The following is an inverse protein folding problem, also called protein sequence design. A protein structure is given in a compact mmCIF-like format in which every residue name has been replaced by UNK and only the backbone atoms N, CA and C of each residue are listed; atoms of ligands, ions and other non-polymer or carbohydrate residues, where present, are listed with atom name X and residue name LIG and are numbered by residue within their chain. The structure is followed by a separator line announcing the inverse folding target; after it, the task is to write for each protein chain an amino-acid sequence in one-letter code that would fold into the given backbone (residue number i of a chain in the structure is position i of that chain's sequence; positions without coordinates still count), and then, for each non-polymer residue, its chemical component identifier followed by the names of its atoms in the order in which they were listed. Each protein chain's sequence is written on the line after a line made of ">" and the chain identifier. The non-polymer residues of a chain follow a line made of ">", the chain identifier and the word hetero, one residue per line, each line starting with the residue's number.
data_IF_639025219765
#
_entry.id   IF_639025219765
#
_cell.length_a   1.000
_cell.length_b   1.000
_cell.length_c   1.000
_cell.angle_alpha   90.00
_cell.angle_beta   90.00
_cell.angle_gamma   90.00
#
_symmetry.space_group_name_H-M   'P 1'
#
loop_
_entity.id
_entity.type
_entity.pdbx_description
1 polymer ?
#
# COMPACT_ATOMS: atom_id res chain seq x y z
N UNK A 1 23.71 21.02 16.42
CA UNK A 1 23.58 19.94 16.29
C UNK A 1 23.72 19.08 14.49
N UNK A 2 24.07 18.08 14.73
CA UNK A 2 24.42 17.46 13.26
C UNK A 2 23.34 16.71 12.81
N UNK A 3 23.00 17.12 11.16
CA UNK A 3 21.84 16.34 10.61
C UNK A 3 21.50 14.83 11.11
N UNK A 4 22.11 13.80 11.52
CA UNK A 4 22.20 12.46 12.15
C UNK A 4 21.47 13.11 13.89
N UNK A 5 21.79 13.26 14.25
CA UNK A 5 21.21 14.11 15.68
C UNK A 5 20.03 14.55 15.26
N UNK A 6 19.48 15.66 14.67
CA UNK A 6 18.28 15.96 13.90
C UNK A 6 17.32 15.22 13.83
N UNK A 7 18.14 13.83 12.58
CA UNK A 7 16.99 12.94 12.37
C UNK A 7 16.60 12.30 13.72
N UNK A 8 17.44 11.40 14.42
CA UNK A 8 16.82 10.50 15.18
C UNK A 8 16.44 11.40 16.67
N UNK A 9 16.02 12.92 16.83
CA UNK A 9 15.75 13.85 17.42
C UNK A 9 14.48 14.06 16.87
N UNK A 10 14.22 13.83 15.62
CA UNK A 10 12.76 14.45 15.05
C UNK A 10 12.71 15.89 15.24
N UNK A 11 13.18 16.35 14.85
CA UNK A 11 13.41 18.11 14.76
C UNK A 11 12.65 18.57 13.67
N UNK A 12 11.81 19.33 14.07
CA UNK A 12 11.24 20.37 12.96
C UNK A 12 12.37 20.61 11.69
N UNK A 13 13.40 21.18 12.58
CA UNK A 13 14.08 22.09 11.15
C UNK A 13 15.03 21.59 10.17
N UNK A 14 15.17 19.72 10.63
CA UNK A 14 15.66 19.29 9.76
C UNK A 14 15.07 19.51 8.61
N UNK A 15 13.98 19.59 8.21
CA UNK A 15 13.32 19.68 6.63
C UNK A 15 13.39 20.71 5.84
N UNK A 16 13.50 22.18 6.63
CA UNK A 16 14.54 22.96 5.72
C UNK A 16 15.57 22.79 6.07
N UNK A 17 16.09 22.10 6.15
CA UNK A 17 17.61 22.12 6.09
C UNK A 17 17.78 20.83 4.49
N UNK A 18 17.02 20.29 4.16
CA UNK A 18 16.85 19.06 3.62
C UNK A 18 16.46 19.88 2.04
N UNK A 19 15.54 20.98 2.33
CA UNK A 19 14.81 21.28 1.17
C UNK A 19 15.27 22.80 0.65
N UNK A 20 16.11 23.47 1.56
CA UNK A 20 16.86 24.36 0.86
C UNK A 20 17.69 24.13 -0.50
N UNK A 21 17.62 23.09 -0.57
CA UNK A 21 18.88 23.09 -1.96
C UNK A 21 17.91 23.67 -3.23
N UNK A 22 18.34 25.03 -3.96
CA UNK A 22 17.29 25.08 -5.18
C UNK A 22 17.17 24.62 -6.71
N UNK A 23 16.07 23.99 -5.82
CA UNK A 23 15.99 22.82 -7.08
C UNK A 23 14.59 23.46 -7.91
N UNK A 24 15.12 23.75 -9.06
CA UNK A 24 13.81 23.51 -10.09
C UNK A 24 13.04 23.07 -10.08
N UNK A 25 11.24 22.82 -9.78
CA UNK A 25 10.29 22.07 -9.49
C UNK A 25 9.96 21.18 -10.88
N UNK A 26 10.42 19.79 -10.87
CA UNK A 26 9.99 19.42 -12.14
C UNK A 26 7.76 19.49 -11.79
N UNK A 27 7.36 20.02 -13.38
CA UNK A 27 6.08 19.81 -13.32
C UNK A 27 5.23 18.60 -12.78
N UNK A 28 4.53 18.57 -12.00
CA UNK A 28 4.01 17.21 -11.77
C UNK A 28 2.65 17.32 -11.99
N UNK A 29 2.10 16.66 -12.87
CA UNK A 29 0.62 16.62 -13.52
C UNK A 29 -0.35 16.11 -12.19
N UNK A 30 -1.39 16.67 -11.69
CA UNK A 30 -2.20 15.79 -10.79
C UNK A 30 -3.68 15.33 -11.14
N UNK A 31 -4.18 14.56 -10.91
CA UNK A 31 -5.31 14.27 -11.39
C UNK A 31 -5.81 13.21 -10.78
N UNK A 32 -7.08 12.58 -10.35
CA UNK A 32 -7.40 11.61 -9.84
C UNK A 32 -6.92 10.44 -10.71
N UNK A 33 -6.47 9.43 -9.96
CA UNK A 33 -5.86 8.19 -10.09
C UNK A 33 -7.52 7.22 -10.17
N UNK A 34 -7.02 6.57 -11.38
CA UNK A 34 -8.38 5.22 -11.89
C UNK A 34 -8.11 3.89 -10.76
N UNK A 35 -9.16 3.41 -10.76
CA UNK A 35 -8.68 2.15 -10.86
C UNK A 35 -9.12 1.48 -11.78
N UNK A 36 -8.08 0.72 -12.39
CA UNK A 36 -7.36 0.26 -13.65
C UNK A 36 -7.45 -1.37 -13.80
N UNK A 37 -7.62 -1.60 -14.60
CA UNK A 37 -8.62 -3.38 -14.93
C UNK A 37 -7.19 -4.72 -13.81
N UNK A 38 -5.96 -3.64 -13.78
CA UNK A 38 -5.02 -4.56 -12.83
C UNK A 38 -5.63 -5.01 -11.61
N UNK A 39 -5.97 -3.37 -10.80
CA UNK A 39 -6.70 -3.58 -9.59
C UNK A 39 -7.60 -4.36 -9.63
N UNK A 40 -9.33 -4.36 -10.71
CA UNK A 40 -9.91 -5.01 -10.53
C UNK A 40 -9.58 -6.64 -10.93
N UNK A 41 -8.58 -7.05 -11.51
CA UNK A 41 -8.17 -8.14 -11.81
C UNK A 41 -7.83 -9.08 -10.08
N UNK A 42 -7.04 -8.25 -9.43
CA UNK A 42 -6.29 -8.78 -8.37
C UNK A 42 -7.43 -8.50 -7.25
N UNK A 43 -8.31 -7.54 -6.80
CA UNK A 43 -9.98 -7.67 -6.34
C UNK A 43 -10.45 -9.29 -6.83
N UNK A 44 -10.58 -9.46 -7.28
CA UNK A 44 -11.06 -10.55 -8.31
C UNK A 44 -10.94 -11.83 -7.82
N UNK A 45 -9.64 -11.97 -8.22
CA UNK A 45 -9.03 -12.98 -7.66
C UNK A 45 -8.76 -13.56 -6.22
N UNK A 46 -7.99 -12.64 -5.85
CA UNK A 46 -8.81 -12.50 -4.46
C UNK A 46 -9.75 -13.11 -3.56
N UNK A 47 -10.72 -12.48 -3.94
CA UNK A 47 -12.12 -12.77 -3.63
C UNK A 47 -12.46 -13.95 -3.96
N UNK A 48 -12.26 -14.51 -5.21
CA UNK A 48 -12.55 -16.10 -6.00
C UNK A 48 -11.35 -16.92 -5.05
N UNK A 49 -10.55 -16.60 -4.68
CA UNK A 49 -9.29 -17.74 -3.89
C UNK A 49 -10.19 -17.84 -2.40
N UNK A 50 -10.50 -16.75 -2.33
CA UNK A 50 -11.36 -16.67 -0.48
C UNK A 50 -12.68 -16.98 -0.37
N UNK A 51 -13.54 -17.07 -1.21
CA UNK A 51 -14.83 -17.71 -1.55
C UNK A 51 -14.31 -19.46 -1.82
N UNK A 52 -13.51 -19.92 -2.48
CA UNK A 52 -13.45 -21.34 -2.53
C UNK A 52 -12.68 -21.89 -1.03
N UNK A 53 -11.91 -20.91 -0.46
CA UNK A 53 -10.74 -21.31 0.85
C UNK A 53 -12.54 -21.74 1.92
N UNK A 54 -13.47 -20.27 1.55
CA UNK A 54 -14.77 -20.79 2.75
C UNK A 54 -15.97 -21.94 2.27
N UNK A 55 -15.00 -23.00 1.30
CA UNK A 55 -16.08 -24.08 0.54
C UNK A 55 -17.68 -23.91 0.44
N UNK A 56 -17.35 -22.50 -0.39
CA UNK A 56 -18.16 -21.96 -1.88
C UNK A 56 -17.85 -22.82 -2.83
N UNK A 57 -19.01 -23.28 -3.70
CA UNK A 57 -18.69 -24.43 -4.86
C UNK A 57 -18.13 -23.47 -6.10
N UNK A 58 -16.92 -22.46 -5.93
CA UNK A 58 -16.44 -21.49 -6.97
C UNK A 58 -15.65 -22.86 -7.43
N UNK A 59 -14.84 -21.88 -8.48
CA UNK A 59 -13.69 -22.86 -9.34
C UNK A 59 -12.53 -22.58 -8.34
N UNK A 60 -11.60 -23.49 -8.50
CA UNK A 60 -10.56 -23.15 -7.05
C UNK A 60 -9.56 -21.91 -8.05
N UNK A 61 -9.34 -21.15 -7.40
CA UNK A 61 -7.80 -20.56 -7.95
C UNK A 61 -7.20 -21.03 -7.53
N UNK A 62 -5.84 -21.14 -8.45
CA UNK A 62 -4.61 -21.75 -7.90
C UNK A 62 -3.53 -20.97 -8.23
N UNK A 63 -2.48 -20.58 -7.15
CA UNK A 63 -1.43 -20.07 -7.66
C UNK A 63 0.17 -20.62 -7.89
N UNK A 64 1.06 -20.51 -8.61
CA UNK A 64 2.16 -21.26 -8.95
C UNK A 64 3.21 -19.85 -9.20
N UNK A 65 4.36 -20.15 -8.32
CA UNK A 65 5.54 -19.15 -9.17
C UNK A 65 6.47 -20.28 -9.89
N UNK A 66 6.75 -19.86 -11.04
CA UNK A 66 7.04 -20.56 -12.80
C UNK A 66 8.25 -19.28 -13.00
N UNK A 67 9.57 -20.09 -13.21
CA UNK A 67 10.60 -19.18 -13.90
C UNK A 67 10.80 -17.34 -13.15
N UNK A 68 10.33 -17.24 -11.66
CA UNK A 68 10.21 -16.01 -11.38
C UNK A 68 9.10 -15.55 -10.67
N UNK A 69 7.96 -16.05 -12.03
CA UNK A 69 6.87 -15.04 -12.40
C UNK A 69 5.94 -16.10 -11.25
N UNK A 70 4.73 -15.06 -10.57
CA UNK A 70 3.95 -15.86 -10.13
C UNK A 70 2.49 -15.34 -10.78
N UNK A 71 1.93 -16.90 -11.10
CA UNK A 71 0.49 -16.92 -11.99
C UNK A 71 -0.41 -17.49 -11.05
N UNK A 72 -1.32 -16.94 -11.46
CA UNK A 72 -2.95 -17.33 -10.86
C UNK A 72 -3.62 -18.21 -12.11
N UNK A 73 -4.24 -19.51 -11.87
CA UNK A 73 -5.06 -20.26 -13.16
C UNK A 73 -6.61 -19.96 -12.13
N UNK A 74 -7.53 -19.73 -12.77
CA UNK A 74 -8.72 -19.57 -12.58
C UNK A 74 -9.65 -19.81 -13.44
N UNK A 75 -10.68 -20.65 -14.00
CA UNK A 75 -11.26 -20.80 -14.53
C UNK A 75 -11.46 -21.28 -16.22
N UNK A 76 -9.91 -21.72 -16.12
CA UNK A 76 -9.16 -22.40 -17.45
C UNK A 76 -8.20 -21.16 -17.92
N UNK A 77 -8.15 -20.73 -17.67
CA UNK A 77 -7.58 -19.09 -18.19
C UNK A 77 -6.34 -19.00 -17.05
N UNK A 78 -5.11 -18.37 -17.26
CA UNK A 78 -4.04 -18.02 -16.82
C UNK A 78 -3.46 -16.69 -16.39
N UNK A 79 -3.55 -16.18 -15.57
CA UNK A 79 -3.22 -14.67 -15.01
C UNK A 79 -1.88 -14.44 -14.80
N UNK A 80 -0.87 -13.35 -14.98
CA UNK A 80 0.06 -13.31 -14.73
C UNK A 80 0.00 -12.07 -13.34
N UNK A 81 0.59 -12.62 -12.56
CA UNK A 81 0.23 -12.10 -10.74
C UNK A 81 1.20 -11.00 -10.57
N UNK A 82 2.26 -10.98 -11.24
CA UNK A 82 3.52 -10.27 -11.58
C UNK A 82 3.22 -9.29 -11.68
N UNK A 83 2.43 -9.13 -13.41
CA UNK A 83 2.23 -8.05 -14.26
C UNK A 83 1.38 -7.26 -13.37
N UNK A 84 -0.25 -8.05 -12.49
CA UNK A 84 -1.18 -7.59 -11.75
C UNK A 84 -0.73 -6.71 -11.01
N UNK A 85 0.23 -7.46 -9.81
CA UNK A 85 0.78 -6.71 -8.47
C UNK A 85 1.26 -5.25 -9.21
N UNK A 86 2.14 -5.65 -10.13
CA UNK A 86 3.45 -4.34 -10.66
C UNK A 86 2.51 -3.40 -11.49
N UNK A 87 1.21 -3.33 -11.64
CA UNK A 87 0.69 -2.55 -12.37
C UNK A 87 -0.72 -1.81 -11.45
N UNK A 88 -1.73 -2.62 -10.56
CA UNK A 88 -2.69 -2.48 -9.62
C UNK A 88 -2.12 -1.07 -9.11
N UNK A 89 -3.25 -0.63 -9.19
CA UNK A 89 -3.14 1.05 -8.05
C UNK A 89 -4.12 0.23 -7.34
N UNK A 90 -2.90 -0.09 -5.86
CA UNK A 90 -2.86 0.01 -4.71
C UNK A 90 -3.91 0.57 -3.77
N UNK A 91 -3.97 2.41 -4.09
CA UNK A 91 -4.74 3.01 -3.31
C UNK A 91 -5.71 2.99 -3.95
N UNK A 92 -6.89 2.40 -4.60
CA UNK A 92 -7.78 2.16 -5.19
C UNK A 92 -8.19 0.69 -4.56
N UNK A 93 -7.64 -0.18 -3.80
CA UNK A 93 -8.36 -1.55 -3.49
C UNK A 93 -9.05 -1.06 -2.30
N UNK A 94 -10.49 -2.10 -2.93
CA UNK A 94 -11.98 -1.96 -1.90
C UNK A 94 -12.16 -3.38 -2.00
N UNK A 95 -12.33 -3.83 -1.04
CA UNK A 95 -12.94 -5.89 -0.66
C UNK A 95 -14.64 -5.14 -0.29
N UNK A 96 -15.24 -6.17 -0.81
CA UNK A 96 -16.47 -6.42 -0.72
C UNK A 96 -16.59 -6.66 0.69
N UNK A 97 -17.64 -6.34 1.66
CA UNK A 97 -18.63 -7.16 3.50
C UNK A 97 -18.54 -8.60 3.22
N UNK A 98 -18.88 -9.44 1.93
CA UNK A 98 -18.95 -10.68 1.61
C UNK A 98 -17.08 -11.24 1.63
N UNK A 99 -16.69 -10.87 0.79
CA UNK A 99 -15.14 -11.07 0.55
C UNK A 99 -14.33 -11.11 2.15
N UNK A 100 -14.89 -9.90 2.99
CA UNK A 100 -14.02 -9.63 4.59
C UNK A 100 -14.67 -10.86 4.94
N UNK A 101 -15.85 -11.32 5.12
CA UNK A 101 -16.33 -12.54 5.45
C UNK A 101 -15.38 -14.21 5.10
N UNK A 102 -15.63 -14.30 3.99
CA UNK A 102 -14.26 -15.14 3.70
C UNK A 102 -13.35 -15.21 3.81
N UNK A 103 -12.49 -14.36 4.27
CA UNK A 103 -11.58 -13.65 4.84
C UNK A 103 -11.57 -14.13 6.27
N UNK A 104 -12.22 -13.89 7.16
CA UNK A 104 -12.32 -13.53 8.33
C UNK A 104 -12.20 -15.93 8.58
N UNK A 105 -13.41 -16.41 7.75
CA UNK A 105 -13.25 -17.70 7.92
C UNK A 105 -11.86 -18.35 7.48
N UNK A 106 -11.24 -17.90 6.35
CA UNK A 106 -10.18 -18.03 6.08
C UNK A 106 -9.07 -18.49 7.19
N UNK A 107 -8.77 -17.03 8.22
CA UNK A 107 -8.00 -16.69 8.84
C UNK A 107 -8.59 -17.72 10.46
N UNK A 108 -9.70 -17.77 10.42
CA UNK A 108 -9.96 -18.58 11.79
C UNK A 108 -10.08 -19.93 11.51
N UNK A 109 -9.86 -20.82 10.46
CA UNK A 109 -10.05 -21.86 10.19
C UNK A 109 -8.74 -23.02 10.27
N UNK A 110 -7.18 -22.36 10.82
CA UNK A 110 -6.20 -23.05 11.27
C UNK A 110 -5.65 -23.51 9.67
N UNK A 111 -6.41 -23.12 8.87
CA UNK A 111 -5.51 -23.12 6.99
C UNK A 111 -4.38 -21.78 6.90
N UNK A 112 -4.42 -20.97 7.73
CA UNK A 112 -3.54 -19.30 7.33
C UNK A 112 -2.13 -19.56 8.38
N UNK A 113 -0.90 -19.33 7.49
CA UNK A 113 0.08 -19.75 7.91
C UNK A 113 0.13 -19.00 9.42
N UNK A 114 -0.28 -17.61 9.05
CA UNK A 114 -0.18 -16.65 10.82
C UNK A 114 -1.70 -16.13 10.97
N UNK A 115 -1.33 -15.92 12.33
CA UNK A 115 -3.28 -15.71 12.96
C UNK A 115 -2.90 -14.71 13.55
N UNK A 116 -4.02 -14.04 13.39
CA UNK A 116 -3.74 -12.33 13.99
C UNK A 116 -3.51 -12.53 15.69
N UNK A 117 -2.91 -11.76 16.49
CA UNK A 117 -2.08 -12.01 17.63
C UNK A 117 -2.03 -10.49 18.50
N UNK A 118 -2.90 -10.29 20.11
CA UNK A 118 -2.14 -9.10 20.54
C UNK A 118 -1.38 -9.71 21.88
N UNK A 119 -0.28 -8.69 21.92
CA UNK A 119 1.19 -9.13 22.89
C UNK A 119 0.02 -9.91 24.19
N UNK A 120 -1.02 -9.13 24.78
CA UNK A 120 -1.74 -9.36 26.12
C UNK A 120 -2.66 -10.63 26.16
N UNK A 121 -2.79 -10.87 24.60
CA UNK A 121 -4.26 -11.40 24.74
C UNK A 121 -3.99 -13.14 23.79
N UNK A 122 -4.75 -14.43 24.92
CA UNK A 122 -4.36 -15.56 24.61
C UNK A 122 -5.52 -16.04 23.05
N UNK A 123 -4.79 -16.03 21.85
CA UNK A 123 -5.81 -16.54 21.12
C UNK A 123 -6.20 -15.49 20.00
N UNK A 124 -6.92 -15.69 19.12
CA UNK A 124 -7.45 -14.86 18.02
C UNK A 124 -8.40 -13.58 18.48
N UNK A 125 -7.68 -12.41 18.43
CA UNK A 125 -8.34 -11.37 18.96
C UNK A 125 -9.84 -10.78 18.31
N UNK A 126 -10.53 -10.80 19.10
CA UNK A 126 -12.08 -10.75 18.67
C UNK A 126 -12.05 -9.10 17.75
N UNK A 127 -13.36 -8.42 17.74
CA UNK A 127 -13.86 -7.40 17.60
C UNK A 127 -13.99 -6.60 18.65
N UNK A 128 -13.66 -6.47 19.84
CA UNK A 128 -14.05 -5.94 20.75
C UNK A 128 -12.68 -5.55 21.27
N UNK A 129 -11.91 -6.69 21.32
CA UNK A 129 -10.54 -6.84 21.52
C UNK A 129 -9.80 -5.41 21.53
N UNK A 130 -9.64 -5.70 19.89
CA UNK A 130 -9.28 -4.68 18.70
C UNK A 130 -10.17 -3.09 19.24
N UNK A 131 -11.37 -3.01 19.54
CA UNK A 131 -12.14 -1.41 20.03
C UNK A 131 -11.43 -1.35 22.03
N UNK A 132 -11.04 -2.40 22.80
CA UNK A 132 -10.71 -1.73 23.96
C UNK A 132 -9.22 -1.03 23.71
N UNK A 133 -8.23 -1.67 23.10
CA UNK A 133 -7.05 -1.34 22.78
C UNK A 133 -7.50 -0.02 21.68
N UNK A 134 -7.81 -0.29 21.05
CA UNK A 134 -8.08 1.64 20.32
C UNK A 134 -8.51 2.76 21.11
N UNK A 135 -9.04 2.40 22.50
CA UNK A 135 -9.70 3.50 23.44
C UNK A 135 -8.35 3.16 24.20
N UNK A 136 -7.59 2.31 24.58
CA UNK A 136 -6.57 2.57 25.55
C UNK A 136 -5.52 2.91 24.54
N UNK A 137 -5.04 3.51 23.47
CA UNK A 137 -4.19 3.96 22.67
C UNK A 137 -3.88 5.57 22.50
N UNK A 138 -2.99 6.02 22.25
CA UNK A 138 -2.60 7.80 22.14
C UNK A 138 -3.36 8.61 20.98
N UNK A 139 -3.93 7.20 20.29
CA UNK A 139 -4.72 7.84 18.85
C UNK A 139 -5.49 6.83 18.98
N UNK A 140 -6.90 7.00 19.60
CA UNK A 140 -8.29 5.99 19.47
C UNK A 140 -8.75 5.66 18.31
N UNK A 141 -9.00 7.02 17.34
CA UNK A 141 -9.85 6.95 16.29
C UNK A 141 -8.69 6.53 14.75
N UNK A 142 -7.32 6.55 15.09
CA UNK A 142 -6.42 6.52 13.71
C UNK A 142 -7.24 5.15 12.71
N UNK A 143 -7.86 3.70 13.79
CA UNK A 143 -8.24 2.68 13.39
C UNK A 143 -9.51 2.16 13.31
N UNK A 144 -10.63 3.06 14.27
CA UNK A 144 -11.70 2.81 14.64
C UNK A 144 -12.74 2.59 13.43
N UNK A 145 -12.72 3.24 12.26
CA UNK A 145 -12.96 2.70 11.27
C UNK A 145 -12.93 1.09 9.94
N UNK A 146 -12.01 0.87 10.77
CA UNK A 146 -11.84 -0.64 10.09
C UNK A 146 -12.64 -1.65 10.87
N UNK A 147 -12.88 -2.80 9.25
CA UNK A 147 -13.42 -3.83 9.97
C UNK A 147 -12.63 -4.47 10.37
N UNK A 148 -12.99 -5.32 11.18
CA UNK A 148 -12.06 -6.98 12.05
C UNK A 148 -10.80 -7.48 11.21
N UNK A 149 -11.53 -7.85 9.75
CA UNK A 149 -11.01 -8.27 8.75
C UNK A 149 -9.45 -7.38 8.11
N UNK A 150 -9.83 -6.11 8.00
CA UNK A 150 -8.80 -5.62 7.98
C UNK A 150 -7.38 -5.24 8.70
N UNK A 151 -8.19 -5.12 10.06
CA UNK A 151 -7.25 -4.85 11.33
C UNK A 151 -6.57 -5.98 11.53
N UNK A 152 -7.18 -7.41 11.19
CA UNK A 152 -6.41 -8.48 11.48
C UNK A 152 -5.47 -8.71 10.47
N UNK A 153 -5.66 -8.42 9.32
CA UNK A 153 -4.34 -8.12 7.99
C UNK A 153 -3.23 -7.56 8.41
N UNK A 154 -3.52 -6.10 8.81
CA UNK A 154 -2.64 -5.26 9.57
C UNK A 154 -1.99 -5.88 10.62
N UNK A 155 -2.50 -6.40 11.41
CA UNK A 155 -2.16 -7.25 12.77
C UNK A 155 -0.89 -7.63 11.94
N UNK A 156 -1.19 -8.98 11.86
CA UNK A 156 -0.50 -9.96 10.57
C UNK A 156 0.33 -9.41 10.01
N UNK A 157 0.32 -8.50 9.04
CA UNK A 157 1.66 -8.19 8.44
C UNK A 157 2.36 -7.33 9.53
N UNK A 158 2.09 -6.54 10.31
CA UNK A 158 3.20 -6.09 11.08
C UNK A 158 4.02 -7.36 11.77
N UNK A 159 3.51 -8.44 12.10
CA UNK A 159 4.03 -9.39 12.81
C UNK A 159 5.43 -9.91 12.32
N UNK A 160 5.66 -9.71 11.24
CA UNK A 160 6.83 -10.90 10.52
C UNK A 160 5.97 -11.06 9.02
N UNK A 161 5.03 -10.78 9.23
CA UNK A 161 4.31 -11.04 7.45
C UNK A 161 4.44 -10.24 6.28
N UNK A 162 5.13 -8.75 6.54
CA UNK A 162 5.42 -7.82 6.03
C UNK A 162 7.00 -8.18 4.75
N UNK A 163 7.47 -9.33 5.22
CA UNK A 163 8.61 -10.30 4.46
C UNK A 163 8.20 -10.41 3.03
N UNK A 164 7.15 -11.80 2.89
CA UNK A 164 6.43 -12.31 1.86
C UNK A 164 5.74 -11.03 1.21
N UNK A 165 5.06 -10.26 1.66
CA UNK A 165 4.11 -9.32 1.11
C UNK A 165 4.70 -8.12 0.17
N UNK A 166 5.97 -7.41 0.79
CA UNK A 166 6.75 -6.18 0.80
C UNK A 166 7.77 -7.32 -0.61
N UNK A 167 8.18 -8.38 -0.61
CA UNK A 167 9.01 -8.96 -1.71
C UNK A 167 7.99 -9.30 -2.80
N UNK A 168 6.92 -10.14 -2.72
CA UNK A 168 5.81 -9.45 -3.46
C UNK A 168 5.44 -8.38 -4.77
N UNK A 169 5.35 -7.64 -3.68
CA UNK A 169 4.80 -6.14 -4.69
C UNK A 169 5.96 -5.56 -4.92
N UNK A 170 7.40 -5.96 -4.69
CA UNK A 170 8.35 -5.37 -5.38
C UNK A 170 8.64 -6.32 -6.16
N UNK A 171 8.17 -7.15 -6.75
CA UNK A 171 8.04 -8.32 -7.61
C UNK A 171 9.56 -9.40 -7.20
N UNK A 172 9.90 -9.75 -6.37
CA UNK A 172 10.53 -10.31 -5.92
C UNK A 172 10.03 -12.02 -5.24
N UNK A 173 10.29 -13.36 -6.11
CA UNK A 173 9.38 -14.29 -5.64
C UNK A 173 10.09 -15.39 -4.47
N UNK A 174 11.57 -14.89 -4.37
CA UNK A 174 12.85 -15.41 -3.25
C UNK A 174 12.22 -15.85 -2.31
N UNK A 175 11.88 -14.93 -1.20
CA UNK A 175 10.78 -15.19 0.19
C UNK A 175 9.82 -16.21 0.08
N UNK A 176 9.15 -16.45 -0.98
CA UNK A 176 7.82 -17.13 -1.45
C UNK A 176 8.12 -18.72 -2.59
N UNK A 177 9.24 -18.72 -2.35
CA UNK A 177 9.46 -19.66 -4.19
C UNK A 177 8.81 -20.75 -3.20
N UNK A 178 9.31 -21.39 -2.20
CA UNK A 178 8.96 -22.70 -1.66
C UNK A 178 6.93 -22.65 -1.33
N UNK A 179 6.95 -21.44 -1.83
CA UNK A 179 5.22 -21.13 -1.14
C UNK A 179 3.84 -22.23 -1.83
N UNK A 180 3.32 -23.03 -1.14
CA UNK A 180 2.16 -23.63 -2.12
C UNK A 180 1.18 -22.33 -2.39
N UNK A 181 0.06 -22.83 -3.26
CA UNK A 181 -0.86 -22.05 -4.04
C UNK A 181 -1.94 -21.92 -2.74
N UNK A 182 -2.25 -22.45 -1.35
CA UNK A 182 -2.98 -21.84 -0.31
C UNK A 182 -1.85 -20.76 0.36
N UNK A 183 -0.78 -20.65 0.61
CA UNK A 183 0.13 -20.36 1.14
C UNK A 183 0.50 -18.66 0.26
N UNK A 184 0.57 -18.69 -1.13
CA UNK A 184 0.84 -17.59 -2.13
C UNK A 184 -0.46 -16.72 -1.74
N UNK A 185 -2.06 -17.47 -1.63
CA UNK A 185 -3.30 -16.86 -2.14
C UNK A 185 -3.43 -16.52 -0.49
N UNK A 186 -2.91 -16.53 0.58
CA UNK A 186 -2.98 -15.88 2.21
C UNK A 186 -1.93 -14.73 1.74
N UNK A 187 -1.03 -14.77 1.17
CA UNK A 187 -0.31 -13.22 0.97
C UNK A 187 -1.05 -12.80 -0.01
N UNK A 188 -1.47 -13.25 -0.92
CA UNK A 188 -2.00 -12.13 -1.81
C UNK A 188 -3.38 -11.29 -1.36
N UNK A 189 -3.71 -12.16 -0.44
CA UNK A 189 -4.87 -11.75 0.39
C UNK A 189 -4.89 -10.62 1.74
N UNK A 190 -3.19 -10.98 2.46
CA UNK A 190 -2.82 -10.05 3.16
C UNK A 190 -2.67 -8.57 2.33
N UNK A 191 -2.02 -9.14 1.19
CA UNK A 191 -1.51 -7.52 0.43
C UNK A 191 -2.70 -6.72 0.30
N UNK A 192 -4.12 -7.24 -0.22
CA UNK A 192 -5.38 -6.80 -0.29
C UNK A 192 -6.09 -6.12 0.45
N UNK A 193 -5.67 -6.63 2.24
CA UNK A 193 -6.74 -6.17 3.18
C UNK A 193 -5.88 -5.02 3.61
N UNK A 194 -4.74 -5.04 3.67
CA UNK A 194 -4.08 -4.11 4.43
C UNK A 194 -4.22 -3.09 3.36
N UNK A 195 -3.98 -2.99 2.15
CA UNK A 195 -4.48 -1.93 1.42
C UNK A 195 -5.72 -1.51 1.51
N UNK A 196 -6.78 -2.21 1.38
CA UNK A 196 -7.82 -1.93 1.81
C UNK A 196 -8.22 -0.90 2.93
N UNK A 197 -7.77 -1.30 3.93
CA UNK A 197 -7.96 -1.05 5.70
C UNK A 197 -7.19 0.82 5.39
N UNK A 198 -5.88 0.32 4.62
CA UNK A 198 -4.85 1.47 4.59
C UNK A 198 -5.75 2.88 4.10
N UNK A 199 -6.41 2.46 2.98
CA UNK A 199 -7.12 3.38 1.41
C UNK A 199 -8.13 3.85 2.48
N UNK A 200 -9.08 3.32 3.95
CA UNK A 200 -9.93 4.34 4.18
C UNK A 200 -9.69 4.99 4.87
N UNK A 201 -10.71 6.46 4.93
CA UNK A 201 -9.99 7.74 5.60
C UNK A 201 -9.67 7.77 6.75
N UNK A 202 -8.56 8.06 7.33
CA UNK A 202 -7.70 8.50 8.57
C UNK A 202 -8.06 9.73 8.74
N UNK A 203 -8.57 9.97 10.47
CA UNK A 203 -8.68 11.14 11.08
C UNK A 203 -7.30 11.67 11.66
N UNK A 204 -6.08 10.83 11.26
CA UNK A 204 -4.96 11.41 11.89
C UNK A 204 -3.38 11.23 11.00
N UNK A 205 -3.65 12.56 10.75
CA UNK A 205 -2.41 12.97 9.72
C UNK A 205 -1.08 13.36 9.91
N UNK A 206 -0.38 12.89 10.84
CA UNK A 206 0.51 13.69 11.53
C UNK A 206 1.50 14.04 9.94
N UNK A 207 2.20 15.42 10.59
CA UNK A 207 2.69 16.15 8.99
C UNK A 207 4.32 15.41 9.00
N UNK A 208 5.14 14.64 10.12
CA UNK A 208 6.16 14.22 9.53
C UNK A 208 6.00 12.71 10.38
N UNK A 209 6.05 11.77 9.11
CA UNK A 209 7.28 10.23 9.72
C UNK A 209 8.68 9.61 9.82
N UNK A 210 9.45 9.16 10.29
CA UNK A 210 10.44 9.09 9.96
C UNK A 210 11.09 7.45 9.76
N UNK A 211 11.50 7.08 8.80
CA UNK A 211 12.05 5.93 9.00
C UNK A 211 13.49 5.61 8.73
N UNK A 212 14.28 4.90 9.31
CA UNK A 212 15.90 4.39 9.23
C UNK A 212 15.49 2.75 8.54
N UNK A 213 16.63 2.77 7.19
CA UNK A 213 16.48 1.58 6.73
C UNK A 213 18.39 1.26 6.07
N UNK A 214 18.29 -0.11 6.48
CA UNK A 214 19.45 -0.47 5.48
C UNK A 214 20.20 0.16 4.73
N UNK A 215 21.27 0.62 4.58
CA UNK A 215 21.92 1.39 3.23
C UNK A 215 21.52 0.09 2.23
N UNK A 216 21.06 0.46 1.26
CA UNK A 216 20.53 0.26 -0.58
C UNK A 216 21.95 0.05 -1.06
N UNK A 217 21.94 -0.33 -2.51
CA UNK A 217 23.29 -0.07 -3.06
C UNK A 217 23.37 0.97 -3.61
N UNK A 218 24.32 1.57 -3.61
CA UNK A 218 24.85 3.06 -4.21
C UNK A 218 23.94 3.29 -5.55
N UNK A 219 24.16 2.44 -5.99
CA UNK A 219 23.20 3.02 -7.52
C UNK A 219 21.90 3.39 -7.00
N UNK A 220 21.13 2.59 -6.10
CA UNK A 220 19.79 3.33 -5.63
C UNK A 220 19.73 4.55 -4.75
N UNK A 221 20.72 5.30 -3.68
CA UNK A 221 20.92 5.47 -3.27
C UNK A 221 21.46 6.93 -4.22
N UNK A 222 22.08 6.67 -5.38
CA UNK A 222 22.59 7.61 -6.61
C UNK A 222 21.24 8.30 -7.37
N UNK A 223 20.29 7.07 -7.65
CA UNK A 223 19.08 7.38 -8.60
C UNK A 223 18.01 8.05 -7.74
N UNK A 224 17.82 7.76 -6.30
CA UNK A 224 17.01 9.23 -5.19
C UNK A 224 17.48 10.53 -5.19
N UNK A 225 19.34 10.24 -5.04
CA UNK A 225 19.65 11.70 -4.79
C UNK A 225 19.48 12.38 -6.59
N UNK A 226 19.52 11.55 -7.53
CA UNK A 226 19.27 12.66 -9.28
C UNK A 226 17.60 12.57 -8.78
N UNK A 227 17.07 12.10 -8.75
CA UNK A 227 15.39 12.38 -8.39
C UNK A 227 15.52 13.46 -7.73
N UNK A 228 15.85 14.27 -6.58
CA UNK A 228 15.73 15.59 -6.09
C UNK A 228 16.82 16.11 -6.90
N UNK A 229 18.14 16.05 -7.47
CA UNK A 229 18.54 17.11 -8.11
C UNK A 229 17.89 17.16 -9.55
N UNK A 230 17.01 16.86 -10.42
CA UNK A 230 16.17 16.58 -11.12
C UNK A 230 15.29 17.04 -11.22
N UNK A 231 14.60 17.59 -10.17
CA UNK A 231 13.18 19.19 -9.30
C UNK A 231 12.48 18.33 -8.69
N UNK A 232 13.01 16.67 -8.05
CA UNK A 232 11.56 16.19 -7.34
C UNK A 232 11.25 15.16 -8.17
N UNK A 233 11.43 14.24 -8.98
CA UNK A 233 11.26 13.03 -9.40
C UNK A 233 10.27 12.26 -8.74
N UNK A 234 9.03 11.50 -9.70
CA UNK A 234 8.37 10.67 -8.80
C UNK A 234 8.72 9.36 -8.81
N UNK A 235 8.81 8.39 -8.13
CA UNK A 235 8.94 7.02 -7.74
C UNK A 235 8.24 6.41 -7.99
N UNK A 236 8.35 5.70 -7.84
CA UNK A 236 6.53 4.04 -7.36
C UNK A 236 7.70 3.46 -6.27
N UNK A 237 6.87 3.51 -5.01
CA UNK A 237 7.43 2.42 -3.72
C UNK A 237 6.24 1.59 -3.65
N UNK A 238 6.28 0.25 -4.18
CA UNK A 238 5.72 -0.96 -4.53
C UNK A 238 5.14 -1.64 -3.61
N UNK A 239 6.27 -1.32 -2.15
CA UNK A 239 6.00 -2.26 -0.98
C UNK A 239 5.51 -0.89 -0.10
N UNK A 240 4.81 -1.89 1.16
CA UNK A 240 4.25 -1.04 2.72
C UNK A 240 5.28 -0.32 2.89
N UNK A 241 5.17 1.17 3.27
CA UNK A 241 6.03 1.34 4.08
C UNK A 241 6.17 2.02 5.35
N UNK A 242 6.77 1.25 6.23
CA UNK A 242 6.61 1.45 7.79
C UNK A 242 7.07 2.47 8.13
N UNK A 243 6.63 3.48 8.84
CA UNK A 243 7.60 4.40 9.66
C UNK A 243 7.01 4.37 10.80
N UNK A 244 8.22 5.18 11.73
CA UNK A 244 7.55 5.83 13.46
C UNK A 244 6.79 7.40 12.96
N UNK A 245 5.70 7.44 13.95
CA UNK A 245 5.42 8.84 14.20
C UNK A 245 6.02 9.49 15.18
N UNK A 246 6.30 8.39 16.19
CA UNK A 246 6.65 9.49 17.76
C UNK A 246 8.27 9.12 17.53
N UNK A 247 8.87 9.67 18.53
CA UNK A 247 10.49 9.35 18.69
C UNK A 247 10.74 7.95 19.26
N UNK A 248 11.74 7.51 18.68
CA UNK A 248 11.78 6.19 19.37
C UNK A 248 12.83 6.38 20.66
N UNK A 249 11.53 6.07 21.53
CA UNK A 249 12.16 6.08 23.38
C UNK A 249 13.38 5.70 23.52
N UNK A 250 13.62 4.05 22.97
CA UNK A 250 14.95 3.89 23.14
C UNK A 250 16.28 4.63 22.91
N UNK A 251 16.87 4.79 24.03
CA UNK A 251 17.96 6.00 23.84
C UNK A 251 19.31 5.20 22.98
N UNK A 252 18.99 3.43 23.44
CA UNK A 252 20.04 2.78 22.43
C UNK A 252 19.81 2.21 20.88
N UNK A 253 18.48 2.41 20.79
CA UNK A 253 17.86 2.33 19.20
C UNK A 253 18.33 3.91 18.38
N UNK A 254 18.22 4.71 18.96
CA UNK A 254 18.56 6.54 18.76
C UNK A 254 20.52 6.23 18.38
N UNK A 255 21.01 6.05 19.20
CA UNK A 255 22.50 6.20 18.76
C UNK A 255 23.18 5.57 18.10
N UNK A 256 22.50 4.16 18.50
CA UNK A 256 22.59 3.02 17.32
C UNK A 256 22.42 3.16 15.17
N UNK A 257 20.79 4.16 15.43
CA UNK A 257 20.49 4.73 13.96
C UNK A 257 21.83 6.49 13.89
N UNK A 258 21.67 6.79 14.74
CA UNK A 258 22.91 7.67 14.49
C UNK A 258 23.75 7.54 13.91
N UNK A 259 25.15 6.69 14.89
CA UNK A 259 25.95 5.69 14.27
C UNK A 259 26.49 5.57 13.14
N UNK A 260 24.62 4.49 12.80
CA UNK A 260 24.85 4.21 12.02
C UNK A 260 24.28 4.89 10.25
N UNK A 261 24.01 6.14 10.33
CA UNK A 261 24.09 7.20 8.95
C UNK A 261 25.47 7.63 9.43
N UNK A 262 26.14 7.98 10.56
CA UNK A 262 27.38 8.71 10.66
C UNK A 262 28.61 8.03 9.71
N UNK A 263 28.32 6.73 10.54
CA UNK A 263 29.53 5.49 9.65
C UNK A 263 29.16 5.55 7.86
N UNK A 264 27.95 5.48 7.62
CA UNK A 264 27.41 5.35 5.98
C UNK A 264 27.13 3.90 6.14
N UNK A 265 26.23 3.63 6.92
CA UNK A 265 25.15 2.26 6.95
C UNK A 265 24.39 2.15 6.83
N UNK A 266 23.20 3.33 7.02
CA UNK A 266 22.33 3.60 7.05
C UNK A 266 21.62 4.70 6.50
N UNK A 267 20.07 4.80 5.83
CA UNK A 267 19.75 6.00 5.50
C UNK A 267 18.71 6.12 6.69
N UNK A 268 18.45 7.22 6.21
CA UNK A 268 17.43 8.47 7.02
C UNK A 268 16.00 8.74 6.41
N UNK A 269 14.82 8.49 6.16
CA UNK A 269 13.86 9.25 5.54
C UNK A 269 12.82 9.66 6.32
N UNK A 270 12.92 11.21 6.15
CA UNK A 270 11.85 11.72 7.04
C UNK A 270 10.58 11.77 5.81
N UNK A 271 9.09 11.60 6.11
CA UNK A 271 8.19 11.62 5.25
C UNK A 271 7.24 12.89 5.47
N UNK A 272 7.01 13.65 4.44
CA UNK A 272 5.46 14.68 4.88
C UNK A 272 4.85 14.42 4.00
N UNK A 273 3.64 14.66 4.91
CA UNK A 273 2.14 14.77 3.97
C UNK A 273 1.00 13.82 3.86
N UNK A 274 1.85 12.65 5.05
CA UNK A 274 2.23 11.02 4.51
C UNK A 274 0.18 10.98 4.08
N UNK A 275 -0.10 10.22 3.88
CA UNK A 275 -1.26 9.24 3.92
C UNK A 275 -1.45 7.47 4.24
N UNK A 276 -2.00 7.65 5.23
CA UNK A 276 -1.53 6.44 6.07
C UNK A 276 -2.44 5.72 7.54
N UNK A 277 -1.97 5.18 8.14
CA UNK A 277 -2.50 5.02 9.31
C UNK A 277 -1.70 4.70 10.39
N UNK A 278 -2.08 5.57 11.74
CA UNK A 278 -1.29 5.32 13.26
C UNK A 278 -1.76 3.71 13.52
N UNK A 279 -1.28 2.77 13.59
CA UNK A 279 -1.41 0.88 13.75
C UNK A 279 -1.00 0.62 14.72
N UNK A 280 -0.22 1.01 15.97
CA UNK A 280 0.10 0.65 17.06
C UNK A 280 -1.10 -0.37 17.84
N UNK A 281 -2.23 0.37 17.56
CA UNK A 281 -3.32 -0.09 19.02
C UNK A 281 -3.47 -1.66 18.19
N UNK A 282 -3.06 -1.86 17.21
CA UNK A 282 -3.46 -3.14 16.34
C UNK A 282 -2.63 -3.94 15.89
N UNK A 283 -1.30 -3.24 15.96
CA UNK A 283 -0.09 -4.00 15.73
C UNK A 283 0.39 -5.34 16.35
N UNK A 284 0.81 -6.40 15.83
CA UNK A 284 1.46 -7.49 16.69
C UNK A 284 2.66 -6.76 17.63
N UNK A 285 3.02 -5.78 17.47
CA UNK A 285 4.33 -4.97 18.47
C UNK A 285 4.02 -3.45 18.08
N UNK A 286 3.03 -3.35 19.25
CA UNK A 286 2.80 -1.84 19.34
C UNK A 286 3.80 -0.79 19.86
N UNK A 287 4.56 -1.27 20.66
CA UNK A 287 5.69 -0.44 20.48
C UNK A 287 6.57 -0.09 19.84
N UNK A 288 6.50 -0.25 18.28
CA UNK A 288 7.19 0.15 17.89
C UNK A 288 6.08 1.74 16.88
N UNK A 289 5.22 2.17 17.43
CA UNK A 289 4.54 3.22 17.49
C UNK A 289 4.54 3.31 15.74
N UNK A 290 4.18 2.05 14.75
CA UNK A 290 4.00 2.57 13.79
C UNK A 290 3.13 3.33 12.66
N UNK A 291 3.54 4.05 11.83
CA UNK A 291 2.62 4.85 10.76
C UNK A 291 2.89 3.95 9.75
N UNK A 292 1.74 3.56 9.30
CA UNK A 292 1.54 2.75 8.18
C UNK A 292 1.88 2.94 6.92
N UNK A 293 2.28 3.60 5.28
CA UNK A 293 1.84 4.14 4.58
C UNK A 293 1.20 2.70 2.96
N UNK A 294 0.38 3.04 2.77
CA UNK A 294 0.14 1.96 1.74
C UNK A 294 1.21 1.96 0.12
N UNK A 295 1.73 1.17 -0.32
CA UNK A 295 2.11 1.54 -1.87
C UNK A 295 1.90 2.67 -2.79
N UNK A 296 2.38 3.47 -2.87
CA UNK A 296 2.34 4.88 -3.19
C UNK A 296 3.52 5.78 -4.34
N UNK A 297 3.11 6.25 -5.02
CA UNK A 297 3.71 7.56 -5.96
C UNK A 297 4.61 8.00 -4.79
N UNK A 298 5.60 8.27 -4.70
CA UNK A 298 6.70 8.92 -3.46
C UNK A 298 7.66 10.31 -4.64
N UNK A 299 7.55 11.70 -4.34
CA UNK A 299 8.46 12.66 -4.43
C UNK A 299 9.66 12.86 -3.52
N UNK A 300 10.62 12.69 -4.39
CA UNK A 300 11.69 13.36 -3.48
C UNK A 300 12.41 14.57 -3.70
N UNK A 301 12.40 15.36 -2.49
CA UNK A 301 12.12 16.67 -2.07
C UNK A 301 13.59 17.53 -1.90
N UNK A 302 14.27 16.48 -0.72
CA UNK A 302 15.52 17.08 -0.47
C UNK A 302 16.29 15.77 0.20
N UNK A 303 17.74 16.12 -0.08
CA UNK A 303 18.70 15.17 0.57
C UNK A 303 19.72 16.15 1.39
N UNK A 304 20.69 14.92 2.19
CA UNK A 304 21.83 15.38 2.78
C UNK A 304 22.58 14.18 2.94
N UNK A 305 23.78 14.20 2.20
CA UNK A 305 25.05 13.06 1.47
C UNK A 305 25.85 13.55 2.79
N UNK A 306 26.04 12.40 3.91
CA UNK A 306 27.31 12.98 4.39
C UNK A 306 28.65 12.23 3.70
N UNK A 307 29.89 12.38 4.51
CA UNK A 307 31.18 12.26 3.40
C UNK A 307 31.75 10.81 3.79
N UNK A 308 31.25 9.62 4.90
CA UNK A 308 31.06 8.41 4.80
C UNK A 308 30.26 7.91 3.78
N UNK A 309 29.33 8.61 3.25
CA UNK A 309 28.37 8.16 2.40
C UNK A 309 26.34 7.68 2.88
N UNK A 310 26.94 7.77 4.23
CA UNK A 310 25.59 8.29 5.13
C UNK A 310 24.30 8.97 3.89
N UNK A 311 22.67 8.72 4.23
CA UNK A 311 22.04 9.73 3.70
C UNK A 311 20.84 10.03 4.39
N UNK A 312 20.41 10.90 4.61
CA UNK A 312 18.98 11.66 4.96
C UNK A 312 18.09 12.30 3.36
N UNK A 313 17.05 11.61 3.14
CA UNK A 313 16.21 12.05 2.57
C UNK A 313 14.78 12.88 2.98
N UNK A 314 14.41 13.64 2.24
CA UNK A 314 13.20 14.06 2.55
C UNK A 314 12.20 13.40 0.93
N UNK A 315 11.01 12.93 1.72
CA UNK A 315 9.93 12.45 0.71
C UNK A 315 8.76 12.69 1.04
N UNK A 316 7.82 12.65 0.26
CA UNK A 316 6.36 13.25 -0.09
C UNK A 316 5.64 12.00 -0.54
N UNK A 317 4.61 11.49 -0.39
CA UNK A 317 3.74 10.34 -1.30
C UNK A 317 2.43 11.55 -2.38
N UNK A 318 2.53 11.57 -3.35
CA UNK A 318 2.14 11.96 -4.26
C UNK A 318 0.65 11.12 -5.40
N UNK A 319 -0.02 11.52 -5.43
CA UNK A 319 -1.46 11.31 -6.27
C UNK A 319 -1.04 11.89 -7.88
N UNK A 320 -0.12 11.52 -8.39
CA UNK A 320 -0.13 12.09 -10.25
C UNK A 320 -0.01 11.00 -11.20
N UNK A 321 -0.41 12.03 -12.21
CA UNK A 321 -0.26 11.53 -13.52
C UNK A 321 0.80 10.91 -14.18
N UNK A 322 2.00 12.22 -13.77
CA UNK A 322 3.18 12.06 -13.47
C UNK A 322 4.08 10.63 -12.98
N UNK A 323 5.09 10.21 -13.98
CA UNK A 323 5.68 9.02 -13.31
C UNK A 323 5.08 7.43 -13.33
N UNK A 324 3.54 7.07 -13.81
CA UNK A 324 2.48 6.56 -14.75
C UNK A 324 3.02 5.75 -15.60
N UNK A 325 3.13 4.94 -15.66
CA UNK A 325 3.27 3.82 -16.47
C UNK A 325 2.12 3.68 -17.57
N UNK A 326 1.91 3.78 -19.31
CA UNK A 326 0.54 3.14 -19.69
C UNK A 326 -0.51 2.60 -19.20
N UNK A 327 0.00 1.38 -18.88
CA UNK A 327 -0.63 0.41 -18.30
C UNK A 327 -1.50 0.91 -16.97
N UNK A 328 -0.66 1.80 -15.81
CA UNK A 328 -1.12 2.43 -14.61
C UNK A 328 -2.01 3.34 -14.86
N UNK A 329 -1.81 4.39 -16.34
CA UNK A 329 -2.71 5.51 -16.42
C UNK A 329 -4.33 5.38 -17.11
N UNK A 330 -3.75 3.77 -18.05
CA UNK A 330 -5.32 3.70 -18.37
C UNK A 330 -6.26 3.42 -17.16
N UNK A 331 -7.43 4.71 -17.29
CA UNK A 331 -8.44 3.86 -16.76
C UNK A 331 -9.50 3.58 -17.61
N UNK A 332 -10.57 3.26 -17.51
CA UNK A 332 -11.80 1.92 -18.05
C UNK A 332 -11.92 3.04 -19.21
N UNK A 333 -11.51 3.89 -19.50
CA UNK A 333 -12.30 4.40 -20.67
C UNK A 333 -11.84 5.37 -21.88
N UNK A 334 -10.66 3.71 -22.44
CA UNK A 334 -9.88 3.91 -23.96
C UNK A 334 -9.99 2.53 -24.35
N UNK A 335 -10.42 1.92 -25.26
CA UNK A 335 -10.46 0.96 -26.26
C UNK A 335 -9.03 0.05 -24.92
N UNK A 336 -9.78 -0.99 -24.41
CA UNK A 336 -9.31 -1.89 -23.34
C UNK A 336 -7.85 -2.71 -24.18
N UNK A 337 -6.72 -2.21 -24.38
CA UNK A 337 -6.04 -3.27 -24.11
C UNK A 337 -5.60 -4.71 -22.96
N UNK A 338 -6.66 -5.72 -23.31
CA UNK A 338 -6.70 -6.52 -21.83
C UNK A 338 -5.48 -6.81 -21.80
N UNK A 339 -5.02 -6.71 -20.59
CA UNK A 339 -3.96 -7.82 -19.95
C UNK A 339 -3.89 -8.73 -20.52
N UNK A 340 -2.87 -9.22 -21.38
CA UNK A 340 -2.58 -10.60 -22.39
C UNK A 340 -3.08 -11.75 -21.61
N UNK A 341 -3.73 -11.94 -21.35
CA UNK A 341 -4.31 -13.26 -20.86
C UNK A 341 -4.32 -13.64 -22.26
N UNK A 342 -3.99 -15.18 -22.92
CA UNK A 342 -4.40 -16.01 -24.55
C UNK A 342 -5.64 -15.80 -24.62
N UNK A 343 -6.58 -14.82 -23.86
CA UNK A 343 -7.80 -14.90 -24.82
C UNK A 343 -8.48 -13.51 -23.50
N UNK A 344 -8.44 -12.14 -24.42
CA UNK A 344 -9.05 -11.04 -24.07
C UNK A 344 -10.15 -10.90 -24.12
N UNK A 345 -10.84 -12.08 -24.01
CA UNK A 345 -12.81 -11.87 -23.74
C UNK A 345 -13.14 -12.16 -22.29
N UNK A 346 -12.32 -12.42 -21.41
CA UNK A 346 -12.43 -12.62 -19.95
C UNK A 346 -12.82 -11.11 -19.24
N UNK A 347 -11.48 -10.70 -19.42
CA UNK A 347 -11.64 -9.04 -18.77
C UNK A 347 -12.66 -8.24 -19.19
N UNK A 348 -12.94 -8.21 -20.62
CA UNK A 348 -13.78 -7.68 -20.96
C UNK A 348 -15.22 -8.03 -20.58
N UNK A 349 -15.34 -9.15 -20.02
CA UNK A 349 -16.93 -9.82 -19.70
C UNK A 349 -16.93 -9.85 -17.56
N UNK A 350 -15.85 -10.01 -17.52
CA UNK A 350 -15.54 -9.76 -15.98
C UNK A 350 -16.47 -7.72 -15.43
N UNK A 351 -15.39 -6.84 -16.36
CA UNK A 351 -15.26 -6.05 -16.54
C UNK A 351 -16.95 -5.35 -16.42
N UNK A 352 -17.65 -6.05 -17.91
CA UNK A 352 -19.14 -5.27 -18.25
C UNK A 352 -19.96 -6.20 -17.17
N UNK A 353 -19.71 -7.43 -16.32
CA UNK A 353 -20.51 -7.65 -15.41
C UNK A 353 -20.31 -6.85 -14.03
N UNK A 354 -19.47 -6.41 -13.83
CA UNK A 354 -19.02 -5.76 -12.34
C UNK A 354 -19.52 -3.96 -12.75
N UNK A 355 -19.56 -3.62 -13.91
CA UNK A 355 -20.09 -2.30 -14.28
C UNK A 355 -21.73 -2.29 -14.34
N UNK A 356 -22.17 -3.40 -14.37
CA UNK A 356 -23.56 -3.80 -14.70
C UNK A 356 -24.23 -3.65 -12.87
N UNK A 357 -23.12 -4.73 -12.16
CA UNK A 357 -23.78 -4.76 -10.95
C UNK A 357 -23.75 -3.35 -10.25
N UNK A 358 -22.49 -2.27 -10.68
CA UNK A 358 -22.32 -1.09 -10.00
C UNK A 358 -23.53 0.04 -10.22
N UNK A 359 -24.30 -0.28 -11.44
CA UNK A 359 -25.23 0.45 -12.24
C UNK A 359 -26.80 -0.42 -11.04
N UNK A 360 -26.82 -1.39 -11.07
CA UNK A 360 -27.58 -1.97 -10.46
C UNK A 360 -27.99 -1.35 -8.76
N UNK A 361 -26.63 -1.08 -8.40
CA UNK A 361 -26.60 -0.93 -6.91
C UNK A 361 -26.65 0.82 -6.68
N UNK A 362 -26.61 1.67 -7.44
CA UNK A 362 -26.42 2.88 -7.72
C UNK A 362 -27.56 3.37 -8.70
N UNK A 363 -28.85 3.61 -9.01
CA UNK A 363 -29.76 3.93 -9.92
C UNK A 363 -30.02 4.99 -10.22
N UNK A 364 -29.52 6.48 -9.41
CA UNK A 364 -29.80 7.69 -9.41
C UNK A 364 -28.57 7.98 -10.38
N UNK A 365 -27.38 7.52 -11.00
CA UNK A 365 -26.43 7.77 -11.74
C UNK A 365 -26.26 7.81 -13.40
N UNK A 366 -28.07 7.66 -14.11
CA UNK A 366 -28.15 6.73 -15.11
C UNK A 366 -27.88 8.59 -15.69
N UNK A 367 -27.06 8.50 -17.02
CA UNK A 367 -26.95 9.65 -17.31
C UNK A 367 -28.22 10.65 -18.18
N UNK A 368 -28.36 11.45 -17.67
CA UNK A 368 -29.54 12.52 -18.08
C UNK A 368 -29.07 12.86 -20.00
N UNK A 369 -30.13 12.37 -20.35
CA UNK A 369 -30.01 12.35 -22.21
C UNK A 369 -29.80 14.05 -22.01
N UNK A 370 -29.36 14.68 -22.90
CA UNK A 370 -28.83 16.35 -23.65
C UNK A 370 -30.09 16.17 -24.48
N UNK A 371 -31.27 16.83 -24.10
CA UNK A 371 -32.20 17.09 -25.02
C UNK A 371 -32.53 18.68 -24.33
N UNK A 372 -31.90 19.28 -25.73
CA UNK A 372 -32.12 20.72 -26.64
C UNK A 372 -33.21 21.64 -25.27
N UNK A 373 -32.71 22.52 -24.52
CA UNK A 373 -34.04 23.48 -24.60
C UNK A 373 -33.26 25.13 -24.77
N UNK A 374 -32.90 25.52 -25.95
CA UNK A 374 -33.20 26.89 -26.85
C UNK A 374 -33.17 27.72 -24.96
N UNK A 375 -32.03 28.78 -25.00
CA UNK A 375 -31.95 29.91 -24.30
C UNK A 375 -32.94 30.97 -24.59
N UNK A 376 -33.37 31.66 -23.49
CA UNK A 376 -34.43 33.56 -24.05
C UNK A 376 -33.66 33.76 -22.45
N UNK A 377 -32.91 35.33 -22.59
CA UNK A 377 -32.59 35.68 -21.25
C UNK A 377 -33.27 36.93 -21.19
N UNK A 378 -33.43 36.58 -19.69
CA UNK A 378 -34.01 37.74 -18.54
C UNK A 378 -32.82 38.09 -17.54
N UNK A 379 -33.05 39.33 -17.68
CA UNK A 379 -32.23 40.55 -16.98
C UNK A 379 -32.70 40.47 -16.07
N UNK A 380 -32.15 40.21 -14.72
CA UNK A 380 -32.16 41.80 -13.32
C UNK A 380 -31.01 41.41 -12.75
#
# INVERSE_FOLDING_TARGET
>A
MGLSEDFVQQNPELIKKLTNVGIVQEHIEYGPLNKNPYTYAFEHLVSAFLAHQAGNSKDPVTFEVKDEILYATYQNEIFDMSEILRFANMNHLSLSKETAAHYEKFITSGLSMEKPGLPDLEGIPTNNDYIEREKSSTKPDAVNHLNWSEKSAINIYSGGFYVPCNSLLRGSTGPISSFDSRQLGETLSHIAFVSSGLNQISETLPLHTFRSEEKFSEDYIDERIKAVENGGQVTQEMAFISTSHDKVDSEFMRAMTQEGIDIGVMTGIVYSNVVGKYISSISKKPDELEYLIPPTQMQWIGYDKNPNGGCIFHAQPVSSLTGLSDKQSRGLDAEHPAVKSSNSGFYTKMIKEQLAAIKETNPDNAPVDDTSHSSTPQNR
#
